data_IF_218320355048
#
_entry.id   IF_218320355048
#
_cell.length_a   1.000
_cell.length_b   1.000
_cell.length_c   1.000
_cell.angle_alpha   90.00
_cell.angle_beta   90.00
_cell.angle_gamma   90.00
#
_symmetry.space_group_name_H-M   'P 1'
#
loop_
_entity.id
_entity.type
_entity.pdbx_description
1 polymer ?
#
# COMPACT_ATOMS: atom_id res chain seq x y z
N UNK A 1 -88.36 13.02 41.95
CA UNK A 1 -87.98 13.11 41.13
C UNK A 1 -87.06 13.64 40.57
N UNK A 2 -86.18 14.12 41.83
CA UNK A 2 -84.71 15.16 41.96
C UNK A 2 -83.20 14.44 42.00
N UNK A 3 -83.47 12.86 42.99
CA UNK A 3 -82.32 12.78 42.90
C UNK A 3 -81.58 11.85 42.03
N UNK A 4 -82.44 11.24 40.93
CA UNK A 4 -81.58 10.49 39.81
C UNK A 4 -81.38 11.23 38.67
N UNK A 5 -82.00 12.34 38.62
CA UNK A 5 -81.05 13.04 37.43
C UNK A 5 -80.25 13.64 37.76
N UNK A 6 -79.73 13.99 39.26
CA UNK A 6 -78.63 14.40 39.67
C UNK A 6 -77.32 13.29 39.71
N UNK A 7 -77.76 12.01 40.84
CA UNK A 7 -76.95 10.99 40.32
C UNK A 7 -76.10 10.71 38.81
N UNK A 8 -77.42 10.98 37.57
CA UNK A 8 -77.07 10.53 36.35
C UNK A 8 -76.00 11.89 35.75
N UNK A 9 -76.27 12.90 36.35
CA UNK A 9 -75.05 13.88 35.68
C UNK A 9 -73.92 14.23 36.38
N UNK A 10 -73.61 13.63 37.11
CA UNK A 10 -72.27 13.31 38.31
C UNK A 10 -71.94 12.05 37.56
N UNK A 11 -72.70 11.21 37.51
CA UNK A 11 -71.82 9.68 36.65
C UNK A 11 -71.19 10.00 35.08
N UNK A 12 -72.08 10.50 34.65
CA UNK A 12 -71.48 11.42 32.78
C UNK A 12 -70.72 12.09 33.11
N UNK A 13 -70.36 13.22 34.02
CA UNK A 13 -69.85 13.97 33.95
C UNK A 13 -68.03 13.42 34.63
N UNK A 14 -67.89 12.45 35.79
CA UNK A 14 -67.02 11.17 35.91
C UNK A 14 -66.06 10.54 34.92
N UNK A 15 -67.50 10.20 33.73
CA UNK A 15 -67.07 9.22 32.73
C UNK A 15 -66.58 10.35 31.46
N UNK A 16 -66.50 11.45 31.24
CA UNK A 16 -66.01 12.11 30.29
C UNK A 16 -64.49 12.33 30.88
N UNK A 17 -64.72 12.65 32.09
CA UNK A 17 -63.23 13.01 32.95
C UNK A 17 -62.02 11.95 32.91
N UNK A 18 -62.69 10.43 33.18
CA UNK A 18 -62.07 9.36 32.73
C UNK A 18 -61.63 9.34 31.51
N UNK A 19 -61.89 9.53 30.35
CA UNK A 19 -61.93 9.39 29.36
C UNK A 19 -60.75 10.23 28.86
N UNK A 20 -60.60 11.42 29.38
CA UNK A 20 -59.94 12.55 29.21
C UNK A 20 -58.61 12.29 29.54
N UNK A 21 -57.91 11.99 31.06
CA UNK A 21 -57.66 11.15 31.96
C UNK A 21 -56.77 10.29 30.79
N UNK A 22 -57.47 9.28 30.56
CA UNK A 22 -56.50 7.88 29.73
C UNK A 22 -56.19 8.62 28.15
N UNK A 23 -57.49 9.64 27.66
CA UNK A 23 -56.30 10.38 26.13
C UNK A 23 -55.28 10.95 26.89
N UNK A 24 -55.09 11.38 27.91
CA UNK A 24 -53.80 12.32 28.04
C UNK A 24 -52.62 11.37 28.24
N UNK A 25 -52.78 10.65 28.78
CA UNK A 25 -51.84 9.45 29.34
C UNK A 25 -50.93 8.78 27.77
N UNK A 26 -52.27 8.07 26.76
CA UNK A 26 -51.60 7.94 25.84
C UNK A 26 -50.87 8.78 25.25
N UNK A 27 -51.56 10.08 24.57
CA UNK A 27 -50.42 11.08 24.33
C UNK A 27 -49.20 11.24 25.34
N UNK A 28 -49.13 10.98 26.46
CA UNK A 28 -47.79 11.39 26.68
C UNK A 28 -46.87 9.83 26.80
N UNK A 29 -47.48 9.09 26.19
CA UNK A 29 -47.01 7.41 25.93
C UNK A 29 -46.16 8.13 24.60
N UNK A 30 -47.27 8.47 23.82
CA UNK A 30 -46.63 8.82 22.61
C UNK A 30 -45.82 9.73 21.85
N UNK A 31 -46.03 10.90 22.99
CA UNK A 31 -44.69 12.02 22.91
C UNK A 31 -43.18 11.11 23.10
N UNK A 32 -43.71 10.64 24.25
CA UNK A 32 -42.00 9.68 24.73
C UNK A 32 -41.45 9.19 23.92
N UNK A 33 -42.35 8.09 23.40
CA UNK A 33 -41.65 6.94 21.72
C UNK A 33 -41.38 8.01 20.70
N UNK A 34 -41.94 9.04 20.55
CA UNK A 34 -41.82 10.07 19.66
C UNK A 34 -40.16 10.58 19.75
N UNK A 35 -40.01 11.05 20.93
CA UNK A 35 -38.84 12.06 21.39
C UNK A 35 -37.52 10.55 21.75
N UNK A 36 -38.03 9.49 22.02
CA UNK A 36 -37.19 7.96 21.89
C UNK A 36 -36.52 7.76 20.36
N UNK A 37 -37.66 7.72 19.25
CA UNK A 37 -37.56 7.31 18.01
C UNK A 37 -36.76 8.79 17.66
N UNK A 38 -36.65 10.27 17.75
CA UNK A 38 -36.35 10.88 17.05
C UNK A 38 -34.74 10.94 17.34
N UNK A 39 -34.48 10.96 18.90
CA UNK A 39 -32.62 10.24 19.34
C UNK A 39 -32.40 9.42 18.59
N UNK A 40 -32.99 7.97 18.50
CA UNK A 40 -32.23 6.94 17.72
C UNK A 40 -32.07 7.18 16.58
N UNK A 41 -32.95 8.06 15.82
CA UNK A 41 -32.64 8.58 14.15
C UNK A 41 -32.03 9.27 14.09
N UNK A 42 -31.52 10.40 15.21
CA UNK A 42 -30.26 10.95 15.21
C UNK A 42 -28.98 10.11 15.14
N UNK A 43 -29.23 9.36 16.21
CA UNK A 43 -27.48 8.57 16.15
C UNK A 43 -27.33 7.89 15.07
N UNK A 44 -28.30 7.48 14.73
CA UNK A 44 -28.18 6.84 13.29
C UNK A 44 -27.61 7.59 12.23
N UNK A 45 -28.41 8.45 11.64
CA UNK A 45 -27.87 9.67 10.77
C UNK A 45 -26.22 10.29 11.12
N UNK A 46 -25.94 10.64 12.56
CA UNK A 46 -24.85 10.61 13.07
C UNK A 46 -24.07 9.57 12.52
N UNK A 47 -23.87 8.57 12.85
CA UNK A 47 -23.35 7.23 12.66
C UNK A 47 -23.02 6.87 11.06
N UNK A 48 -23.84 7.34 10.24
CA UNK A 48 -24.05 6.87 8.67
C UNK A 48 -23.16 8.04 8.54
N UNK A 49 -23.38 9.37 8.55
CA UNK A 49 -22.72 10.54 8.45
C UNK A 49 -21.18 10.26 8.51
N UNK A 50 -20.46 9.49 9.52
CA UNK A 50 -19.37 9.29 9.76
C UNK A 50 -18.62 8.17 8.97
N UNK A 51 -19.45 6.92 8.57
CA UNK A 51 -19.35 5.72 7.86
C UNK A 51 -18.94 6.36 6.34
N UNK A 52 -19.75 6.94 6.18
CA UNK A 52 -19.79 8.03 4.46
C UNK A 52 -18.64 8.69 4.76
N UNK A 53 -18.22 9.33 5.67
CA UNK A 53 -16.93 10.20 5.82
C UNK A 53 -15.63 9.44 5.59
N UNK A 54 -15.61 8.65 6.10
CA UNK A 54 -14.52 7.22 6.14
C UNK A 54 -14.84 6.55 4.88
N UNK A 55 -15.39 6.11 3.72
CA UNK A 55 -15.40 5.97 2.94
C UNK A 55 -14.81 6.91 1.61
N UNK A 56 -15.42 8.39 2.00
CA UNK A 56 -14.51 8.93 0.78
C UNK A 56 -13.42 9.44 0.92
N UNK A 57 -12.96 8.88 2.51
CA UNK A 57 -11.35 8.92 3.09
C UNK A 57 -10.24 8.09 2.32
N UNK A 58 -10.99 6.94 2.50
CA UNK A 58 -10.34 5.46 1.97
C UNK A 58 -10.17 5.78 0.06
N UNK A 59 -11.28 6.13 -0.36
CA UNK A 59 -11.51 6.81 -2.10
C UNK A 59 -10.04 7.43 -2.19
N UNK A 60 -10.51 8.58 -1.67
CA UNK A 60 -9.10 9.37 -1.96
C UNK A 60 -8.08 8.47 -1.43
N UNK A 61 -7.55 7.62 -0.43
CA UNK A 61 -6.48 6.77 -0.25
C UNK A 61 -5.99 6.06 -1.46
N UNK A 62 -6.98 5.36 -1.99
CA UNK A 62 -6.51 4.40 -3.09
C UNK A 62 -6.37 4.53 -4.60
N UNK A 63 -6.59 6.48 -4.88
CA UNK A 63 -5.92 7.27 -5.87
C UNK A 63 -5.08 7.77 -5.44
N UNK A 64 -4.40 8.00 -4.52
CA UNK A 64 -3.00 8.55 -4.13
C UNK A 64 -1.81 7.34 -3.89
N UNK A 65 -2.44 6.30 -4.04
CA UNK A 65 -1.82 4.70 -3.62
C UNK A 65 -1.45 4.46 -5.54
N UNK A 66 -2.62 4.21 -6.09
CA UNK A 66 -2.40 4.13 -7.76
C UNK A 66 -1.93 5.36 -8.45
N UNK A 67 -1.60 6.15 -7.93
CA UNK A 67 -1.00 7.48 -8.63
C UNK A 67 0.90 7.34 -7.92
N UNK A 68 0.66 6.89 -6.65
CA UNK A 68 2.34 6.73 -6.64
C UNK A 68 2.81 5.63 -7.49
N UNK A 69 2.10 4.25 -7.28
CA UNK A 69 2.28 3.40 -7.63
C UNK A 69 2.60 3.60 -9.67
N UNK A 70 2.13 4.05 -10.39
CA UNK A 70 2.36 4.59 -11.79
C UNK A 70 3.45 5.32 -11.61
N UNK A 71 3.54 6.36 -10.73
CA UNK A 71 5.20 7.51 -10.60
C UNK A 71 6.49 6.51 -10.08
N UNK A 72 6.57 5.05 -9.58
CA UNK A 72 6.84 4.23 -9.10
C UNK A 72 7.55 3.06 -10.01
N UNK A 73 6.46 2.88 -10.88
CA UNK A 73 7.06 2.11 -12.23
C UNK A 73 7.34 3.03 -13.32
N UNK A 74 7.30 4.42 -13.61
CA UNK A 74 7.96 5.10 -14.46
C UNK A 74 9.49 5.12 -14.11
N UNK A 75 9.66 5.60 -12.91
CA UNK A 75 11.11 5.82 -12.07
C UNK A 75 12.02 4.55 -12.52
N UNK A 76 11.16 3.70 -12.18
CA UNK A 76 12.07 2.05 -12.35
C UNK A 76 11.92 1.59 -13.95
N UNK A 77 11.05 1.54 -14.88
CA UNK A 77 10.88 1.79 -15.92
C UNK A 77 12.10 2.41 -16.69
N UNK A 78 12.31 3.75 -16.27
CA UNK A 78 13.30 4.63 -16.82
C UNK A 78 15.22 4.02 -16.34
N UNK A 79 15.06 3.60 -14.73
CA UNK A 79 16.34 2.99 -14.16
C UNK A 79 16.37 2.08 -15.18
N UNK A 80 15.76 0.80 -15.51
CA UNK A 80 15.96 -0.44 -16.14
C UNK A 80 16.41 0.13 -17.75
N UNK A 81 15.98 1.19 -18.35
CA UNK A 81 16.47 1.23 -19.80
C UNK A 81 17.88 2.10 -19.70
N UNK A 82 18.03 2.88 -18.29
CA UNK A 82 19.58 3.42 -18.33
C UNK A 82 20.55 2.09 -18.15
N UNK A 83 20.54 0.90 -17.30
CA UNK A 83 21.05 -0.15 -17.20
C UNK A 83 21.38 -0.90 -18.19
N UNK A 84 20.54 -1.41 -18.95
CA UNK A 84 20.20 -1.91 -20.11
C UNK A 84 20.96 -1.20 -21.15
N UNK A 85 20.95 0.10 -21.59
CA UNK A 85 22.16 0.91 -22.07
C UNK A 85 23.61 1.01 -22.35
N UNK A 86 23.91 0.89 -20.56
CA UNK A 86 25.21 1.10 -20.09
C UNK A 86 25.60 -0.39 -20.52
N UNK A 87 24.88 -1.43 -19.90
CA UNK A 87 25.03 -2.91 -20.40
C UNK A 87 25.35 -2.99 -22.16
N UNK A 88 24.55 -2.66 -22.78
CA UNK A 88 24.87 -2.53 -24.01
C UNK A 88 26.39 -2.17 -24.15
N UNK A 89 26.66 -1.06 -24.16
CA UNK A 89 27.87 0.07 -24.06
C UNK A 89 28.90 -1.02 -23.92
N UNK A 90 28.99 -1.61 -22.90
CA UNK A 90 30.31 -2.27 -22.21
C UNK A 90 29.94 -3.50 -22.95
N UNK A 91 28.82 -4.12 -23.25
CA UNK A 91 28.94 -5.35 -24.08
C UNK A 91 29.97 -5.29 -25.75
N UNK A 92 29.57 -4.04 -26.22
CA UNK A 92 30.07 -4.25 -27.32
C UNK A 92 31.90 -3.48 -27.07
N UNK A 93 32.13 -2.49 -26.17
CA UNK A 93 33.68 -2.43 -25.20
C UNK A 93 34.46 -3.73 -25.07
N UNK A 94 33.92 -4.72 -24.76
CA UNK A 94 34.12 -5.83 -24.23
C UNK A 94 34.50 -6.93 -25.74
N UNK A 95 33.57 -6.66 -26.65
CA UNK A 95 33.71 -7.39 -27.61
C UNK A 95 34.62 -6.78 -28.57
N UNK A 96 34.79 -5.37 -28.81
CA UNK A 96 36.20 -4.50 -29.20
C UNK A 96 37.37 -4.74 -28.88
N UNK A 97 37.01 -5.11 -27.45
CA UNK A 97 38.65 -5.46 -26.57
C UNK A 97 39.12 -6.46 -26.51
N UNK A 98 38.12 -7.58 -26.75
CA UNK A 98 38.29 -8.82 -26.90
C UNK A 98 38.97 -9.67 -28.57
N UNK A 99 38.06 -8.73 -29.58
CA UNK A 99 38.84 -8.68 -30.75
C UNK A 99 39.97 -7.96 -30.90
N UNK A 100 40.15 -7.42 -30.63
CA UNK A 100 41.82 -6.18 -30.69
C UNK A 100 42.18 -7.69 -29.73
N UNK A 101 42.31 -8.08 -29.13
CA UNK A 101 43.31 -9.19 -28.47
C UNK A 101 43.46 -9.98 -29.32
N UNK A 102 42.72 -10.43 -30.16
CA UNK A 102 42.97 -11.86 -30.78
C UNK A 102 43.64 -11.20 -31.75
N UNK A 103 43.31 -10.04 -32.72
CA UNK A 103 44.05 -9.65 -33.52
C UNK A 103 46.12 -9.19 -33.07
N UNK A 104 45.89 -8.67 -31.86
CA UNK A 104 47.52 -8.27 -31.46
C UNK A 104 48.40 -9.79 -31.50
N UNK A 105 47.27 -11.09 -30.93
CA UNK A 105 47.83 -12.41 -30.41
C UNK A 105 48.41 -13.11 -31.40
N UNK A 106 47.28 -12.58 -33.17
CA UNK A 106 47.59 -13.23 -34.34
C UNK A 106 48.69 -12.76 -34.80
N UNK A 107 49.24 -11.23 -34.63
CA UNK A 107 49.94 -10.63 -35.35
C UNK A 107 51.45 -10.73 -34.96
N UNK A 108 51.47 -10.19 -33.60
CA UNK A 108 52.54 -10.84 -32.89
C UNK A 108 52.74 -11.24 -31.87
N UNK A 109 52.53 -12.80 -32.43
CA UNK A 109 52.19 -13.75 -31.31
C UNK A 109 53.70 -14.16 -30.37
N UNK A 110 54.94 -14.29 -30.59
CA UNK A 110 56.47 -13.66 -29.92
C UNK A 110 56.25 -12.86 -28.67
N UNK A 111 55.95 -11.81 -29.14
CA UNK A 111 55.71 -10.76 -28.00
C UNK A 111 54.51 -10.71 -27.35
N UNK A 112 53.78 -11.33 -27.61
CA UNK A 112 52.45 -11.32 -26.63
C UNK A 112 52.63 -12.46 -25.94
N UNK A 113 53.40 -14.01 -26.18
CA UNK A 113 53.90 -14.76 -25.40
C UNK A 113 54.88 -14.12 -24.41
N UNK A 114 55.78 -13.02 -24.75
CA UNK A 114 56.98 -12.28 -23.63
C UNK A 114 56.26 -11.43 -22.95
N UNK A 115 54.83 -11.08 -22.67
CA UNK A 115 54.22 -10.17 -22.31
C UNK A 115 53.71 -10.95 -21.18
N UNK A 116 52.94 -12.53 -21.85
CA UNK A 116 51.94 -12.96 -20.76
C UNK A 116 52.86 -13.73 -20.04
N UNK A 117 54.42 -14.06 -20.27
CA UNK A 117 55.35 -14.51 -19.37
C UNK A 117 55.54 -13.32 -18.29
N UNK A 118 55.49 -12.42 -18.35
CA UNK A 118 55.82 -11.19 -17.72
C UNK A 118 54.72 -11.12 -16.71
N UNK A 119 53.38 -10.61 -17.31
CA UNK A 119 52.37 -10.38 -16.59
C UNK A 119 51.42 -11.52 -16.86
N UNK A 120 50.95 -12.83 -16.14
CA UNK A 120 50.48 -13.59 -16.30
C UNK A 120 48.44 -12.79 -16.28
N UNK A 121 48.11 -14.06 -16.93
CA UNK A 121 46.53 -13.11 -17.41
C UNK A 121 45.80 -12.95 -15.95
N UNK A 122 46.26 -14.11 -14.98
CA UNK A 122 45.22 -13.75 -13.98
C UNK A 122 46.20 -13.46 -12.71
N UNK A 123 45.81 -12.21 -12.37
CA UNK A 123 46.75 -11.55 -11.07
C UNK A 123 45.59 -12.54 -10.01
N UNK A 124 46.66 -13.34 -8.96
CA UNK A 124 45.65 -13.90 -7.97
C UNK A 124 44.88 -12.62 -7.49
N UNK A 125 44.79 -11.47 -7.36
CA UNK A 125 44.47 -10.34 -6.60
C UNK A 125 42.70 -9.67 -7.14
N UNK A 126 43.26 -10.43 -8.51
CA UNK A 126 41.82 -9.70 -9.25
C UNK A 126 41.13 -11.00 -9.31
N UNK A 127 41.26 -12.03 -9.18
CA UNK A 127 40.42 -13.23 -9.11
C UNK A 127 39.83 -12.90 -7.36
N UNK A 128 40.72 -12.79 -6.46
CA UNK A 128 40.34 -12.99 -5.07
C UNK A 128 39.31 -11.77 -5.39
N UNK A 129 39.49 -10.22 -5.94
CA UNK A 129 38.60 -9.04 -6.26
C UNK A 129 36.92 -9.68 -6.87
N UNK A 130 37.19 -10.32 -8.15
CA UNK A 130 36.05 -10.98 -8.53
C UNK A 130 35.13 -11.80 -7.61
N UNK A 131 35.72 -13.04 -6.98
CA UNK A 131 35.46 -13.69 -5.81
C UNK A 131 34.85 -12.95 -4.64
N UNK A 132 35.16 -12.08 -4.51
CA UNK A 132 34.62 -11.50 -3.21
C UNK A 132 33.47 -9.92 -3.64
N UNK A 133 33.60 -9.75 -4.93
CA UNK A 133 32.08 -9.31 -5.18
C UNK A 133 31.21 -9.97 -5.81
N UNK A 134 31.46 -11.35 -6.04
CA UNK A 134 30.04 -12.24 -5.94
C UNK A 134 29.85 -12.73 -4.68
N UNK A 135 30.50 -12.88 -3.70
CA UNK A 135 29.83 -13.03 -2.58
C UNK A 135 29.52 -12.06 -1.77
N UNK A 136 29.57 -10.96 -2.00
CA UNK A 136 29.03 -9.34 -1.93
C UNK A 136 27.79 -9.46 -1.96
N UNK A 137 27.82 -10.20 -3.59
CA UNK A 137 26.12 -9.96 -4.10
C UNK A 137 25.58 -10.74 -3.70
N UNK A 138 25.81 -11.98 -3.22
CA UNK A 138 25.06 -13.44 -3.13
C UNK A 138 24.30 -13.02 -1.75
N UNK A 139 25.42 -12.15 -0.94
CA UNK A 139 24.91 -12.08 0.77
C UNK A 139 23.50 -11.10 0.61
N UNK A 140 23.55 -10.39 -0.34
CA UNK A 140 22.67 -9.02 -0.23
C UNK A 140 21.21 -9.60 -0.65
N UNK A 141 20.62 -9.19 0.88
CA UNK A 141 19.06 -10.18 1.33
C UNK A 141 18.44 -9.43 2.53
N UNK A 142 16.86 -9.13 2.25
CA UNK A 142 16.36 -8.44 3.16
C UNK A 142 17.00 -8.36 4.26
N UNK A 143 16.86 -7.76 5.19
CA UNK A 143 17.46 -7.70 7.05
C UNK A 143 16.25 -6.89 7.75
N UNK A 144 15.88 -7.47 8.54
CA UNK A 144 15.14 -6.83 9.94
C UNK A 144 15.50 -5.57 10.30
N UNK A 145 14.49 -4.61 10.38
CA UNK A 145 14.67 -3.21 10.84
C UNK A 145 15.54 -2.14 9.52
N UNK A 146 15.78 -2.84 7.92
CA UNK A 146 15.97 -1.90 7.00
C UNK A 146 14.68 -1.41 6.23
N UNK A 147 15.00 -0.47 5.64
CA UNK A 147 13.97 0.13 5.02
C UNK A 147 12.99 -0.41 3.93
N UNK A 148 11.96 -0.67 3.86
CA UNK A 148 10.71 -1.28 2.96
C UNK A 148 11.70 -1.48 1.41
N UNK A 149 11.58 -0.01 1.19
CA UNK A 149 12.41 0.13 -0.35
C UNK A 149 13.92 -0.90 -0.58
N UNK A 150 14.66 -0.60 0.37
CA UNK A 150 15.95 -1.62 0.60
C UNK A 150 15.63 -2.78 0.49
N UNK A 151 14.34 -3.51 1.39
CA UNK A 151 14.12 -4.65 1.59
C UNK A 151 13.41 -5.15 -0.03
N UNK A 152 12.72 -4.61 -0.56
CA UNK A 152 12.37 -4.95 -1.76
C UNK A 152 13.61 -5.30 -2.74
N UNK A 153 14.53 -4.29 -2.89
CA UNK A 153 15.51 -4.42 -3.92
C UNK A 153 16.51 -5.58 -3.57
N UNK A 154 16.45 -5.75 -2.38
CA UNK A 154 17.06 -6.69 -1.91
C UNK A 154 16.53 -8.32 -2.01
N UNK A 155 15.64 -8.40 -1.90
CA UNK A 155 14.36 -9.45 -2.46
C UNK A 155 14.63 -9.68 -3.70
N UNK A 156 14.60 -8.53 -4.50
CA UNK A 156 14.92 -9.06 -6.02
C UNK A 156 16.27 -9.60 -6.61
N UNK A 157 17.05 -8.89 -5.96
CA UNK A 157 18.73 -9.70 -6.19
C UNK A 157 19.09 -11.06 -5.20
N UNK A 158 18.01 -11.44 -4.27
CA UNK A 158 18.63 -12.80 -3.91
C UNK A 158 17.77 -13.68 -4.53
N UNK A 159 16.48 -13.62 -5.29
CA UNK A 159 15.94 -14.04 -6.39
C UNK A 159 16.20 -14.33 -7.92
N UNK A 160 17.75 -13.36 -8.12
CA UNK A 160 18.37 -13.07 -9.46
C UNK A 160 19.68 -14.35 -9.26
N UNK A 161 19.94 -14.12 -7.78
CA UNK A 161 21.28 -15.29 -7.24
C UNK A 161 21.28 -16.22 -7.27
N UNK A 162 20.39 -16.97 -6.44
CA UNK A 162 19.74 -18.21 -6.00
C UNK A 162 19.23 -19.08 -7.12
#
# INVERSE_FOLDING_TARGET
MNKEKSQNFEAVSASSLGERQEKQKELQVRIKEMQENYSAVKEKMHKEARDLQADILLTDLDKRIDLLDVKNKVVFDSEVEKIEAELAVFDEAHRSFSNLKGKITAQHTQVYQQMQNQFPSSSNQANEGRAKSYEAIAEIKPQDGENKVANFFAGIVEKLVS
#
